data_IF_533233933359
#
_entry.id   IF_533233933359
#
_cell.length_a   1.000
_cell.length_b   1.000
_cell.length_c   1.000
_cell.angle_alpha   90.00
_cell.angle_beta   90.00
_cell.angle_gamma   90.00
#
_symmetry.space_group_name_H-M   'P 1'
#
loop_
_entity.id
_entity.type
_entity.pdbx_description
1 polymer ?
#
# COMPACT_ATOMS: atom_id res chain seq x y z
N UNK A 1 -34.92 -15.27 -4.17
CA UNK A 1 -34.75 -14.61 -5.52
C UNK A 1 -33.66 -14.94 -5.64
N UNK A 2 -32.40 -14.80 -6.33
CA UNK A 2 -30.67 -14.34 -6.66
C UNK A 2 -30.64 -12.94 -7.54
N UNK A 3 -30.24 -12.57 -6.62
CA UNK A 3 -29.51 -11.23 -7.21
C UNK A 3 -28.49 -11.38 -8.28
N UNK A 4 -28.18 -11.38 -9.58
CA UNK A 4 -27.24 -11.20 -10.34
C UNK A 4 -26.47 -10.11 -10.41
N UNK A 5 -25.72 -9.62 -8.88
CA UNK A 5 -24.63 -8.63 -9.18
C UNK A 5 -24.01 -8.54 -9.96
N UNK A 6 -23.29 -8.45 -11.19
CA UNK A 6 -22.26 -8.52 -11.58
C UNK A 6 -21.35 -7.67 -11.37
N UNK A 7 -20.35 -7.35 -10.19
CA UNK A 7 -19.19 -6.72 -10.31
C UNK A 7 -18.21 -7.62 -10.64
N UNK A 8 -17.87 -7.43 -12.22
CA UNK A 8 -17.24 -8.10 -12.78
C UNK A 8 -16.50 -7.66 -13.03
N UNK A 9 -15.01 -8.05 -12.55
CA UNK A 9 -13.74 -7.97 -12.14
C UNK A 9 -13.07 -8.50 -13.04
N UNK A 10 -13.32 -7.94 -14.50
CA UNK A 10 -11.96 -7.90 -15.34
C UNK A 10 -10.97 -8.39 -14.91
N UNK A 11 -10.12 -8.80 -14.77
CA UNK A 11 -8.65 -8.94 -14.73
C UNK A 11 -8.20 -9.18 -16.43
N UNK A 12 -7.09 -8.23 -16.94
CA UNK A 12 -6.11 -8.45 -17.65
C UNK A 12 -5.49 -9.04 -17.30
N UNK A 13 -5.55 -10.49 -16.97
CA UNK A 13 -4.52 -11.94 -16.93
C UNK A 13 -4.65 -13.00 -17.78
N UNK A 14 -4.01 -13.09 -18.85
CA UNK A 14 -4.77 -14.18 -20.00
C UNK A 14 -4.30 -15.43 -19.07
N UNK A 15 -5.68 -16.70 -19.03
CA UNK A 15 -5.52 -17.40 -19.42
C UNK A 15 -6.13 -18.68 -18.59
N UNK A 16 -7.35 -18.67 -18.86
CA UNK A 16 -8.34 -19.91 -18.88
C UNK A 16 -7.74 -21.42 -17.61
N UNK A 17 -8.76 -22.43 -17.81
CA UNK A 17 -10.25 -22.47 -16.53
C UNK A 17 -10.26 -23.40 -15.51
N UNK A 18 -11.11 -23.61 -15.08
CA UNK A 18 -12.12 -24.43 -14.78
C UNK A 18 -12.10 -24.44 -12.95
N UNK A 19 -13.05 -25.32 -12.34
CA UNK A 19 -14.82 -25.23 -12.27
C UNK A 19 -15.08 -25.68 -11.08
N UNK A 20 -16.60 -24.86 -11.33
CA UNK A 20 -18.07 -25.32 -10.22
C UNK A 20 -17.68 -25.56 -8.72
N UNK A 21 -18.45 -25.18 -7.85
CA UNK A 21 -18.98 -25.37 -6.88
C UNK A 21 -19.71 -24.66 -5.26
N UNK A 22 -20.45 -24.65 -5.31
CA UNK A 22 -21.57 -23.65 -3.82
C UNK A 22 -22.05 -24.65 -2.99
N UNK A 23 -21.09 -24.18 -1.85
CA UNK A 23 -21.48 -24.89 -0.33
C UNK A 23 -21.89 -23.73 0.89
N UNK A 24 -23.09 -23.65 1.35
CA UNK A 24 -23.42 -22.85 2.36
C UNK A 24 -22.99 -23.64 3.88
N UNK A 25 -22.67 -22.66 5.26
CA UNK A 25 -22.87 -22.51 6.71
C UNK A 25 -22.31 -22.36 7.72
N UNK A 26 -23.05 -21.27 8.38
CA UNK A 26 -22.85 -20.84 9.58
C UNK A 26 -21.54 -20.42 10.59
N UNK A 27 -21.72 -19.28 11.07
CA UNK A 27 -20.50 -18.64 12.24
C UNK A 27 -20.85 -19.16 13.33
N UNK A 28 -19.68 -19.59 13.93
CA UNK A 28 -19.13 -19.84 15.32
C UNK A 28 -18.40 -18.30 15.97
N UNK A 29 -18.60 -17.85 16.17
CA UNK A 29 -18.22 -16.82 17.31
C UNK A 29 -17.37 -16.91 18.21
N UNK A 30 -16.13 -16.24 18.18
CA UNK A 30 -14.53 -15.87 19.17
C UNK A 30 -14.62 -14.66 19.57
N UNK A 31 -14.23 -13.64 20.58
CA UNK A 31 -14.13 -12.53 21.22
C UNK A 31 -12.27 -12.63 21.35
N UNK A 32 -11.60 -11.61 20.99
CA UNK A 32 -9.98 -11.72 21.64
C UNK A 32 -9.55 -10.23 21.70
N UNK A 33 -9.10 -9.71 22.81
CA UNK A 33 -8.37 -8.71 22.53
C UNK A 33 -7.82 -7.51 22.06
N UNK A 34 -7.17 -6.63 22.15
CA UNK A 34 -7.14 -5.68 21.33
C UNK A 34 -5.80 -5.40 21.94
N UNK A 35 -4.70 -5.50 21.57
CA UNK A 35 -3.27 -4.52 21.49
C UNK A 35 -2.67 -3.89 20.80
N UNK A 36 -2.60 -2.56 20.88
CA UNK A 36 -2.32 -1.57 20.32
C UNK A 36 -0.82 -0.89 20.13
N UNK A 37 -0.71 -1.49 19.23
CA UNK A 37 1.31 -1.51 19.13
C UNK A 37 1.42 -0.88 17.49
N UNK A 38 1.33 0.77 17.23
CA UNK A 38 1.30 1.07 16.26
C UNK A 38 2.83 1.01 15.22
N UNK A 39 2.39 0.59 13.98
CA UNK A 39 3.53 0.30 12.75
C UNK A 39 4.90 1.13 12.23
N UNK A 40 5.81 0.59 11.81
CA UNK A 40 6.93 1.58 11.85
C UNK A 40 6.14 2.21 10.73
N UNK A 41 6.64 3.42 10.20
CA UNK A 41 6.47 4.40 9.19
C UNK A 41 7.74 4.45 8.81
N UNK A 42 8.13 4.68 6.96
CA UNK A 42 9.17 4.59 6.69
C UNK A 42 9.54 5.43 5.90
N UNK A 43 10.64 6.69 4.92
CA UNK A 43 10.65 7.26 4.05
C UNK A 43 11.56 7.09 3.06
N UNK A 44 11.23 6.68 2.03
CA UNK A 44 12.79 6.52 1.02
C UNK A 44 13.53 7.63 0.69
N UNK A 45 14.68 7.09 0.89
CA UNK A 45 16.29 7.93 0.40
C UNK A 45 16.63 7.13 -1.13
N UNK A 46 16.84 7.76 -2.09
CA UNK A 46 17.43 6.90 -2.95
C UNK A 46 18.62 7.83 -3.15
N UNK A 47 20.34 7.48 -3.33
CA UNK A 47 21.10 8.03 -3.24
C UNK A 47 21.91 7.37 -4.99
N UNK A 48 22.17 9.02 -5.34
CA UNK A 48 23.28 8.31 -6.85
C UNK A 48 24.13 9.14 -6.84
N UNK A 49 25.60 8.14 -6.62
CA UNK A 49 26.48 8.08 -6.91
C UNK A 49 26.98 6.64 -7.77
N UNK A 50 27.05 6.56 -9.07
CA UNK A 50 27.39 5.15 -10.06
C UNK A 50 29.51 5.71 -9.18
N UNK A 51 29.46 5.23 -8.51
CA UNK A 51 31.05 4.92 -7.56
C UNK A 51 30.83 3.10 -7.23
N UNK A 52 32.12 2.47 -7.21
CA UNK A 52 32.49 0.97 -7.39
C UNK A 52 32.12 0.59 -5.89
N UNK A 53 31.23 -0.63 -5.72
CA UNK A 53 30.36 -0.81 -4.58
C UNK A 53 31.82 -1.31 -3.23
N UNK A 54 32.20 -0.60 -2.45
CA UNK A 54 33.06 -0.45 -1.84
C UNK A 54 32.02 -1.49 -0.60
N UNK A 55 32.13 -2.86 -0.80
CA UNK A 55 31.39 -3.53 0.75
C UNK A 55 32.21 -3.28 1.73
N UNK A 56 32.36 -2.80 2.50
CA UNK A 56 33.32 -2.89 3.85
C UNK A 56 31.86 -3.86 4.54
N UNK A 57 32.44 -5.29 4.69
CA UNK A 57 32.47 -6.03 5.45
C UNK A 57 32.74 -5.97 6.63
N UNK A 58 31.70 -5.82 7.35
CA UNK A 58 31.10 -5.99 8.89
C UNK A 58 30.58 -7.12 8.32
N UNK A 59 30.99 -8.19 9.41
CA UNK A 59 30.69 -9.43 9.51
C UNK A 59 28.85 -9.56 10.11
N UNK A 60 28.11 -9.92 8.59
CA UNK A 60 26.76 -10.65 9.12
C UNK A 60 26.69 -12.07 9.18
N UNK A 61 26.44 -12.35 10.61
CA UNK A 61 26.52 -14.10 10.53
C UNK A 61 25.49 -14.15 10.10
N UNK A 62 24.78 -15.56 9.38
CA UNK A 62 23.68 -16.21 9.51
C UNK A 62 22.71 -16.16 10.47
N UNK A 63 21.31 -15.18 11.04
CA UNK A 63 20.49 -15.15 11.87
C UNK A 63 19.63 -16.55 11.35
N UNK A 64 19.08 -17.31 12.36
CA UNK A 64 18.32 -18.54 12.26
C UNK A 64 17.06 -17.77 12.50
N UNK A 65 15.93 -18.50 11.56
CA UNK A 65 14.54 -18.21 12.03
C UNK A 65 13.90 -17.79 13.34
N UNK A 66 13.75 -16.30 14.51
CA UNK A 66 13.70 -16.35 15.53
C UNK A 66 11.79 -15.83 15.41
N UNK A 67 11.40 -16.35 15.84
CA UNK A 67 9.67 -15.92 15.90
C UNK A 67 9.91 -14.18 16.47
N UNK A 68 8.92 -13.82 15.52
CA UNK A 68 8.60 -12.08 16.61
C UNK A 68 7.40 -11.66 15.91
N UNK A 69 6.58 -11.32 16.88
CA UNK A 69 5.12 -11.20 16.67
C UNK A 69 4.65 -9.59 15.54
N UNK A 70 3.56 -9.76 14.73
CA UNK A 70 3.78 -8.53 13.38
C UNK A 70 3.62 -7.23 14.11
N UNK A 71 4.96 -6.66 14.21
CA UNK A 71 4.78 -5.44 13.72
C UNK A 71 4.74 -4.49 12.54
N UNK A 72 3.58 -4.31 11.68
CA UNK A 72 3.46 -4.38 10.02
C UNK A 72 4.00 -2.81 10.64
N UNK A 73 4.48 -2.52 9.65
CA UNK A 73 5.50 -1.55 8.85
C UNK A 73 4.71 -1.39 7.89
N UNK A 74 5.06 -0.05 7.19
CA UNK A 74 4.36 0.25 5.35
C UNK A 74 5.30 -0.31 4.65
N UNK A 75 4.89 -1.65 4.06
CA UNK A 75 6.43 -2.10 3.66
C UNK A 75 6.58 -1.70 2.09
N UNK A 76 5.31 -1.42 1.84
CA UNK A 76 5.21 -1.16 -0.07
C UNK A 76 5.97 -0.29 -0.85
N UNK A 77 6.15 0.87 -0.03
CA UNK A 77 7.11 2.10 -0.79
C UNK A 77 8.49 1.72 -0.76
N UNK A 78 9.22 1.03 0.85
CA UNK A 78 10.19 0.89 1.35
C UNK A 78 10.56 -0.08 0.36
N UNK A 79 10.09 -1.51 -0.09
CA UNK A 79 10.47 -2.22 -0.26
C UNK A 79 10.38 -2.40 -2.26
N UNK A 80 9.37 -1.74 -2.87
CA UNK A 80 9.40 -0.94 -3.65
C UNK A 80 11.07 -0.39 -3.88
N UNK A 81 11.34 0.46 -3.72
CA UNK A 81 12.66 1.56 -3.39
C UNK A 81 13.77 0.85 -3.40
N UNK A 82 13.74 -0.25 -2.50
CA UNK A 82 14.74 -1.33 -2.31
C UNK A 82 15.12 -2.01 -3.63
N UNK A 83 13.76 -3.19 -4.03
CA UNK A 83 13.81 -3.54 -5.24
C UNK A 83 14.49 -2.65 -6.23
N UNK A 84 13.48 -1.98 -6.41
CA UNK A 84 14.45 -0.48 -7.66
C UNK A 84 15.82 -0.27 -7.45
N UNK A 85 16.41 -0.31 -6.54
CA UNK A 85 17.70 0.21 -6.35
C UNK A 85 18.74 -0.91 -6.59
N UNK A 86 18.16 -2.16 -6.36
CA UNK A 86 18.41 -3.38 -6.64
C UNK A 86 19.12 -3.90 -7.86
N UNK A 87 17.87 -3.63 -8.71
CA UNK A 87 17.33 -3.64 -10.04
C UNK A 87 18.12 -2.61 -11.00
N UNK A 88 18.09 -1.52 -10.60
CA UNK A 88 18.67 -0.65 -11.50
C UNK A 88 19.94 0.21 -10.85
N UNK A 89 20.69 -0.84 -9.98
CA UNK A 89 22.11 -0.70 -9.82
C UNK A 89 22.41 0.38 -9.11
N UNK A 90 21.32 1.10 -8.19
CA UNK A 90 21.72 2.68 -7.60
C UNK A 90 21.94 2.03 -5.67
N UNK A 91 22.36 3.10 -4.98
CA UNK A 91 22.41 3.06 -3.30
C UNK A 91 20.80 3.44 -3.01
N UNK A 92 19.91 2.32 -2.50
CA UNK A 92 18.81 3.01 -1.57
C UNK A 92 19.46 3.23 -0.17
N UNK A 93 18.45 4.10 0.89
CA UNK A 93 18.26 4.36 2.40
C UNK A 93 17.05 4.40 2.74
N UNK A 94 16.47 3.17 3.43
CA UNK A 94 15.50 3.43 4.25
C UNK A 94 15.65 4.36 5.22
N UNK A 95 14.98 5.52 5.32
CA UNK A 95 14.92 5.89 6.59
C UNK A 95 13.63 5.87 7.60
N UNK A 96 14.18 5.37 8.66
CA UNK A 96 12.89 3.96 9.34
C UNK A 96 12.83 4.76 10.82
N UNK A 97 11.23 5.25 10.88
CA UNK A 97 10.98 5.85 12.39
C UNK A 97 11.00 4.87 13.22
N UNK A 98 12.18 5.34 14.36
CA UNK A 98 11.87 4.98 15.92
C UNK A 98 13.60 4.60 16.08
N UNK A 99 14.49 5.00 16.68
CA UNK A 99 15.55 4.81 16.88
C UNK A 99 15.72 3.21 17.89
N UNK A 100 14.92 3.11 18.32
CA UNK A 100 14.74 1.91 19.43
C UNK A 100 14.20 0.87 18.68
N UNK A 101 14.22 1.05 17.49
CA UNK A 101 14.41 -0.15 16.71
C UNK A 101 15.32 -0.92 15.90
N UNK A 102 16.50 0.02 15.85
CA UNK A 102 17.67 -0.23 15.64
C UNK A 102 18.52 -1.48 15.79
N UNK A 103 18.50 -1.86 17.42
CA UNK A 103 19.16 -2.72 18.08
C UNK A 103 18.53 -4.00 18.19
N UNK A 104 17.21 -4.42 17.51
CA UNK A 104 16.02 -4.86 17.69
C UNK A 104 15.99 -5.86 16.20
N UNK A 105 15.41 -7.22 16.59
CA UNK A 105 15.23 -8.51 15.13
C UNK A 105 15.03 -7.56 14.03
N UNK A 106 14.73 -7.33 12.49
CA UNK A 106 14.48 -6.69 11.62
C UNK A 106 12.94 -7.24 11.56
N UNK A 107 11.97 -6.98 11.16
CA UNK A 107 10.25 -7.54 10.76
C UNK A 107 10.97 -8.05 9.49
N UNK A 108 9.70 -9.03 8.51
CA UNK A 108 10.07 -9.29 7.47
C UNK A 108 10.40 -8.56 6.45
N UNK A 109 9.87 -7.52 6.16
CA UNK A 109 9.61 -6.27 5.34
C UNK A 109 10.65 -5.48 5.01
N UNK A 110 11.13 -5.20 6.36
CA UNK A 110 12.76 -4.98 6.91
C UNK A 110 13.79 -5.76 5.96
N UNK A 111 13.54 -6.50 7.22
CA UNK A 111 14.49 -7.44 6.44
C UNK A 111 14.77 -7.86 4.85
N UNK A 112 13.61 -7.92 3.99
CA UNK A 112 13.82 -7.86 2.89
C UNK A 112 14.66 -6.75 2.18
N UNK A 113 14.32 -5.49 2.59
CA UNK A 113 14.86 -4.36 2.26
C UNK A 113 16.25 -4.59 2.38
N UNK A 114 16.77 -4.58 3.34
CA UNK A 114 18.30 -4.88 3.85
C UNK A 114 19.01 -6.01 2.98
N UNK A 115 18.17 -6.93 2.49
CA UNK A 115 18.59 -8.14 1.86
C UNK A 115 18.73 -7.76 -0.45
N UNK A 116 17.60 -6.97 -0.44
CA UNK A 116 17.88 -6.02 -1.53
C UNK A 116 19.29 -5.00 -1.97
N UNK A 117 20.24 -4.85 -0.22
CA UNK A 117 20.77 -4.26 -0.65
C UNK A 117 20.39 -2.57 -0.14
N UNK A 118 19.37 -2.19 1.16
CA UNK A 118 18.92 -0.83 0.87
C UNK A 118 19.96 -0.92 2.54
N UNK A 119 20.34 0.59 2.93
CA UNK A 119 20.84 0.92 4.00
C UNK A 119 19.91 1.18 5.15
N UNK A 120 19.72 0.45 6.16
CA UNK A 120 18.52 1.18 7.21
C UNK A 120 18.92 2.41 7.87
N UNK A 121 18.18 3.35 8.20
CA UNK A 121 18.98 4.20 8.89
C UNK A 121 17.62 5.17 9.48
N UNK A 122 17.47 4.37 11.12
CA UNK A 122 16.46 4.77 12.15
C UNK A 122 16.83 6.08 12.40
N UNK A 123 15.77 6.72 12.78
CA UNK A 123 15.63 8.47 13.35
C UNK A 123 14.54 8.23 14.60
N UNK A 124 14.77 9.01 15.02
CA UNK A 124 13.73 9.77 16.44
C UNK A 124 12.63 9.81 15.82
N UNK A 125 11.60 9.83 16.08
CA UNK A 125 10.15 9.97 16.35
C UNK A 125 9.98 11.45 16.30
N UNK A 126 10.75 12.27 16.72
CA UNK A 126 10.70 13.77 16.48
C UNK A 126 11.01 14.25 15.21
N UNK A 127 12.32 13.55 14.67
CA UNK A 127 12.65 13.77 13.49
C UNK A 127 12.09 13.42 12.30
N UNK A 128 10.96 12.51 12.68
CA UNK A 128 10.24 11.66 11.59
C UNK A 128 9.07 12.69 11.28
N UNK A 129 8.84 13.29 12.51
CA UNK A 129 7.62 14.22 12.47
C UNK A 129 7.76 15.21 11.88
N UNK A 130 8.62 15.82 11.77
CA UNK A 130 9.69 16.75 11.32
C UNK A 130 11.00 16.46 9.59
N UNK A 131 9.81 15.17 9.12
CA UNK A 131 10.92 14.64 8.00
C UNK A 131 11.08 15.52 6.81
N UNK A 132 9.66 16.09 6.20
CA UNK A 132 9.44 17.48 5.30
C UNK A 132 10.41 18.98 5.84
N UNK A 133 10.74 19.03 6.82
CA UNK A 133 11.44 20.23 7.22
C UNK A 133 12.69 20.10 6.36
N UNK A 134 13.30 21.59 5.67
CA UNK A 134 14.57 21.54 5.60
C UNK A 134 16.01 20.82 6.31
N UNK A 135 15.41 21.49 7.30
CA UNK A 135 16.69 21.14 8.33
C UNK A 135 16.92 19.40 8.68
N UNK A 136 15.88 18.73 8.60
CA UNK A 136 16.15 17.04 8.55
C UNK A 136 16.24 16.73 7.20
N UNK A 137 15.64 17.26 6.59
CA UNK A 137 16.45 16.57 4.49
C UNK A 137 18.26 17.28 4.51
N UNK A 138 18.41 18.83 4.71
CA UNK A 138 19.69 18.93 4.59
C UNK A 138 20.81 18.14 5.56
N UNK A 139 20.23 17.60 6.50
CA UNK A 139 20.81 16.62 7.76
C UNK A 139 21.09 15.17 6.51
N UNK A 140 20.17 14.68 6.30
CA UNK A 140 20.33 13.56 5.16
C UNK A 140 21.32 13.83 4.66
N UNK A 141 20.64 15.21 3.19
CA UNK A 141 21.53 15.31 2.57
C UNK A 141 23.29 15.06 2.85
N UNK A 142 23.55 15.61 3.79
CA UNK A 142 24.69 15.46 4.61
C UNK A 142 25.27 14.51 4.41
N UNK A 143 24.45 13.59 5.79
CA UNK A 143 25.11 12.58 5.66
C UNK A 143 25.25 11.40 4.65
N UNK A 144 24.49 11.55 3.56
CA UNK A 144 24.58 10.68 2.54
C UNK A 144 24.86 11.09 1.17
N UNK A 145 25.29 12.03 1.19
CA UNK A 145 25.69 12.87 0.01
C UNK A 145 24.29 13.56 -0.88
N UNK A 146 24.56 13.76 -2.65
CA UNK A 146 23.78 14.09 -3.10
C UNK A 146 22.68 12.88 -3.42
N UNK A 147 21.47 13.28 -2.58
CA UNK A 147 20.30 12.11 -3.06
C UNK A 147 18.76 12.58 -3.62
N UNK A 148 18.18 11.88 -3.91
CA UNK A 148 16.91 11.91 -4.22
C UNK A 148 16.02 11.44 -2.88
N UNK A 149 15.50 12.60 -2.09
CA UNK A 149 14.44 12.21 -1.39
C UNK A 149 13.08 11.81 -1.86
N UNK A 150 12.28 10.98 -1.54
CA UNK A 150 11.40 10.35 -1.94
C UNK A 150 10.52 10.31 -1.25
N UNK A 151 9.30 11.09 -0.76
CA UNK A 151 8.33 11.37 0.38
C UNK A 151 7.85 9.55 0.93
N UNK A 152 7.82 10.01 1.90
CA UNK A 152 6.92 8.83 2.61
C UNK A 152 5.49 8.18 1.52
N UNK A 153 5.04 7.23 1.44
CA UNK A 153 4.54 6.71 -0.13
C UNK A 153 4.86 6.89 -1.17
N UNK A 154 5.46 7.83 -1.30
CA UNK A 154 6.33 7.95 -2.82
C UNK A 154 5.31 9.03 -3.30
N UNK A 155 4.76 9.77 -2.50
CA UNK A 155 3.54 10.68 -3.50
C UNK A 155 4.32 11.76 -3.82
N UNK A 156 4.24 12.12 -4.86
CA UNK A 156 5.34 13.73 -5.48
C UNK A 156 4.85 13.78 -6.87
N UNK A 157 5.07 15.08 -7.42
CA UNK A 157 4.26 15.69 -8.87
C UNK A 157 4.75 14.04 -9.51
N UNK A 158 6.26 13.61 -9.66
CA UNK A 158 6.23 13.06 -10.95
C UNK A 158 5.88 11.81 -10.60
N UNK A 159 5.64 11.36 -9.49
CA UNK A 159 5.08 9.57 -9.12
C UNK A 159 3.39 10.01 -9.16
N UNK A 160 2.79 11.07 -9.10
CA UNK A 160 1.54 11.44 -10.20
C UNK A 160 1.28 11.44 -11.40
N UNK A 161 2.55 11.71 -11.82
CA UNK A 161 2.59 11.55 -13.47
C UNK A 161 2.56 9.97 -13.51
N UNK A 162 3.34 9.26 -13.21
CA UNK A 162 3.49 8.24 -13.60
C UNK A 162 2.05 7.30 -13.31
N UNK A 163 1.70 7.73 -11.93
CA UNK A 163 0.11 7.21 -11.28
C UNK A 163 -0.72 8.05 -13.02
N UNK A 164 -0.80 8.76 -13.72
CA UNK A 164 -1.77 9.14 -14.60
C UNK A 164 -1.50 8.40 -16.01
N UNK A 165 -0.93 7.31 -16.34
CA UNK A 165 -0.78 6.13 -16.93
C UNK A 165 -1.59 5.09 -16.60
N UNK A 166 -1.50 4.42 -15.61
CA UNK A 166 -2.70 3.90 -14.69
C UNK A 166 -4.44 4.16 -15.51
N UNK A 167 -4.41 5.56 -15.00
CA UNK A 167 -5.41 6.07 -15.59
C UNK A 167 -5.80 6.24 -16.84
N UNK A 168 -4.73 6.37 -17.84
CA UNK A 168 -4.92 6.21 -19.34
C UNK A 168 -5.47 4.96 -19.98
N UNK A 169 -4.37 3.76 -19.42
CA UNK A 169 -4.95 2.54 -19.35
C UNK A 169 -6.51 1.76 -19.21
N UNK A 170 -7.32 2.83 -17.92
CA UNK A 170 -8.31 2.09 -17.46
C UNK A 170 -9.36 2.73 -17.98
N UNK A 171 -9.44 3.98 -18.87
CA UNK A 171 -10.39 4.79 -19.62
C UNK A 171 -11.14 4.51 -20.42
N UNK A 172 -11.04 3.42 -21.64
CA UNK A 172 -11.76 2.93 -22.15
C UNK A 172 -12.42 1.18 -21.38
N UNK A 173 -12.07 0.95 -20.30
CA UNK A 173 -12.32 -0.32 -19.24
C UNK A 173 -13.19 -0.22 -18.43
N UNK A 174 -13.29 1.00 -17.64
CA UNK A 174 -14.49 1.40 -16.64
C UNK A 174 -15.08 2.69 -16.43
N UNK A 175 -16.28 2.96 -16.21
CA UNK A 175 -16.88 3.99 -15.81
C UNK A 175 -16.12 4.75 -14.81
N UNK A 176 -15.98 3.87 -13.63
CA UNK A 176 -15.10 3.97 -12.08
C UNK A 176 -14.36 3.07 -12.14
N UNK A 177 -13.30 4.02 -11.84
CA UNK A 177 -12.36 2.98 -11.02
C UNK A 177 -11.54 3.39 -9.49
N UNK A 178 -11.32 2.54 -8.60
CA UNK A 178 -11.27 2.58 -7.53
C UNK A 178 -9.94 2.03 -6.96
N UNK A 179 -9.68 3.05 -5.93
CA UNK A 179 -7.64 2.85 -5.38
C UNK A 179 -7.98 2.75 -3.62
N UNK A 180 -7.53 2.19 -2.96
CA UNK A 180 -6.91 2.42 -1.29
C UNK A 180 -5.96 3.49 -1.53
N UNK A 181 -5.85 4.63 -0.31
CA UNK A 181 -5.17 5.63 -0.67
C UNK A 181 -4.42 5.73 0.77
N UNK A 182 -3.52 6.19 1.07
CA UNK A 182 -2.61 5.83 2.00
C UNK A 182 -2.18 7.78 2.10
N UNK A 183 -1.86 8.07 1.06
CA UNK A 183 -1.01 9.84 1.41
C UNK A 183 -1.34 10.19 -0.34
N UNK A 184 -2.47 9.75 -1.22
CA UNK A 184 -2.94 10.12 -2.06
C UNK A 184 -2.75 10.99 -3.12
N UNK A 185 -1.25 10.06 -3.75
CA UNK A 185 -0.71 10.19 -4.90
C UNK A 185 -1.18 9.26 -6.05
N UNK A 186 -1.68 8.23 -5.95
CA UNK A 186 -2.23 7.25 -6.61
C UNK A 186 -3.39 7.69 -7.23
N UNK A 187 -4.52 7.85 -6.63
CA UNK A 187 -5.43 8.78 -6.85
C UNK A 187 -5.58 10.01 -7.72
N UNK A 188 -4.51 10.70 -7.53
CA UNK A 188 -4.07 12.22 -7.67
C UNK A 188 -4.21 11.81 -9.89
N UNK A 189 -2.90 11.29 -9.47
CA UNK A 189 -2.52 10.43 -11.37
C UNK A 189 -3.96 9.60 -11.43
N UNK A 190 -4.55 8.62 -10.84
CA UNK A 190 -5.20 7.97 -11.59
C UNK A 190 -6.61 9.08 -12.05
N UNK A 191 -7.05 9.48 -11.51
CA UNK A 191 -7.78 10.59 -11.33
C UNK A 191 -7.61 11.30 -12.74
N UNK A 192 -6.45 11.84 -13.11
CA UNK A 192 -5.86 12.23 -14.24
C UNK A 192 -5.84 11.92 -15.20
N UNK A 193 -5.51 10.40 -15.34
CA UNK A 193 -5.50 9.90 -16.22
C UNK A 193 -6.93 9.42 -17.15
N UNK A 194 -7.65 9.30 -16.39
CA UNK A 194 -9.09 8.62 -16.80
C UNK A 194 -9.70 9.39 -17.66
N UNK A 195 -9.88 10.63 -18.04
CA UNK A 195 -10.30 11.95 -18.34
C UNK A 195 -11.93 12.31 -18.23
N UNK A 196 -12.53 12.42 -19.01
CA UNK A 196 -13.86 13.15 -18.74
C UNK A 196 -15.19 12.10 -18.79
N UNK A 197 -16.20 12.13 -18.07
CA UNK A 197 -16.66 10.70 -18.07
C UNK A 197 -16.54 9.68 -17.27
N UNK A 198 -15.83 9.63 -16.93
CA UNK A 198 -15.09 8.46 -15.67
C UNK A 198 -15.01 9.59 -14.71
N UNK A 199 -14.77 8.28 -13.05
CA UNK A 199 -14.73 9.09 -11.58
C UNK A 199 -13.69 7.95 -10.91
N UNK A 200 -12.65 8.74 -10.34
CA UNK A 200 -12.08 7.85 -9.63
C UNK A 200 -12.45 7.65 -8.04
N UNK A 201 -12.61 6.40 -7.34
CA UNK A 201 -12.91 6.35 -5.79
C UNK A 201 -11.67 6.09 -5.24
N UNK A 202 -11.41 7.00 -4.14
CA UNK A 202 -10.44 6.65 -3.38
C UNK A 202 -11.33 6.54 -2.05
N UNK A 203 -10.44 5.32 -1.24
CA UNK A 203 -10.62 4.76 0.02
C UNK A 203 -9.47 4.90 0.44
N UNK A 204 -9.50 5.83 1.78
CA UNK A 204 -8.82 5.94 3.00
C UNK A 204 -8.57 5.40 3.23
N UNK A 205 -7.22 5.06 3.84
CA UNK A 205 -6.65 3.63 5.12
C UNK A 205 -6.76 4.42 6.09
N UNK A 206 -6.75 5.92 6.25
CA UNK A 206 -6.12 6.93 7.15
C UNK A 206 -7.54 7.29 8.18
N UNK A 207 -7.42 8.37 9.03
CA UNK A 207 -8.55 8.91 9.90
C UNK A 207 -7.99 9.96 9.61
N UNK A 208 -8.41 11.26 9.11
CA UNK A 208 -8.47 12.79 9.59
C UNK A 208 -8.70 13.39 8.26
N UNK A 209 -9.57 12.97 7.17
CA UNK A 209 -9.84 14.27 6.66
C UNK A 209 -9.20 14.67 5.45
N UNK A 210 -8.24 14.70 5.23
CA UNK A 210 -6.92 15.40 5.21
C UNK A 210 -6.57 15.05 3.85
N UNK A 211 -6.89 14.26 3.14
CA UNK A 211 -6.65 13.11 2.34
C UNK A 211 -6.94 14.06 0.64
N UNK A 212 -7.94 14.83 0.91
CA UNK A 212 -9.04 15.71 -0.23
C UNK A 212 -7.98 16.91 -0.49
N UNK A 213 -7.30 17.37 0.56
CA UNK A 213 -6.19 18.78 0.39
C UNK A 213 -4.86 18.16 0.02
N UNK A 214 -4.70 17.04 -0.18
CA UNK A 214 -3.30 16.47 -0.31
C UNK A 214 -3.63 15.72 -1.92
N UNK A 215 -4.54 15.88 -2.01
CA UNK A 215 -4.74 14.95 -3.59
C UNK A 215 -4.75 16.10 -4.37
N UNK A 216 -5.30 17.42 -3.91
CA UNK A 216 -5.40 18.50 -4.94
C UNK A 216 -3.64 19.22 -4.76
N UNK A 217 -3.22 19.15 -3.72
CA UNK A 217 -1.99 19.55 -3.69
C UNK A 217 -0.79 18.80 -4.41
N UNK A 218 -0.83 17.87 -4.59
CA UNK A 218 -0.50 16.75 -5.54
C UNK A 218 -0.86 16.82 -6.86
N UNK A 219 -1.85 17.35 -7.20
CA UNK A 219 -2.23 17.66 -8.70
C UNK A 219 -1.81 19.07 -9.29
N UNK A 220 -2.17 19.93 -8.17
CA UNK A 220 -1.24 21.28 -8.39
C UNK A 220 0.23 21.33 -8.33
N UNK A 221 0.52 20.80 -7.50
CA UNK A 221 2.52 20.46 -8.08
C UNK A 221 2.56 19.77 -9.54
N UNK A 222 1.57 18.89 -9.66
CA UNK A 222 2.30 17.83 -11.20
C UNK A 222 1.34 18.43 -12.34
N UNK A 223 -0.07 18.80 -12.16
CA UNK A 223 -0.79 19.44 -13.27
C UNK A 223 -0.58 21.04 -13.40
N UNK A 224 -0.73 22.01 -12.45
CA UNK A 224 -1.18 22.91 -12.19
C UNK A 224 -2.74 23.51 -11.55
N UNK A 225 -3.10 21.96 -11.56
CA UNK A 225 -4.35 22.58 -10.60
C UNK A 225 -5.32 21.20 -10.61
N UNK A 226 -6.30 21.16 -10.36
CA UNK A 226 -7.52 19.83 -9.80
C UNK A 226 -7.23 18.87 -11.76
N UNK A 227 -7.46 17.80 -11.69
CA UNK A 227 -7.63 16.98 -12.70
C UNK A 227 -8.46 15.93 -12.48
N UNK A 228 -9.44 15.60 -13.33
CA UNK A 228 -10.66 14.52 -13.42
C UNK A 228 -11.72 14.12 -12.25
N UNK A 229 -12.39 13.52 -12.32
CA UNK A 229 -13.76 13.35 -11.29
C UNK A 229 -13.20 12.63 -10.39
N UNK A 230 -13.34 12.63 -9.20
CA UNK A 230 -12.87 11.72 -8.32
C UNK A 230 -13.38 12.39 -6.72
N UNK A 231 -13.38 11.57 -5.95
CA UNK A 231 -14.04 11.36 -4.62
C UNK A 231 -13.67 10.53 -3.75
N UNK A 232 -13.51 10.82 -2.52
CA UNK A 232 -13.44 9.83 -1.10
C UNK A 232 -13.97 8.82 -0.48
N UNK A 233 -14.31 7.83 -0.33
CA UNK A 233 -15.02 6.97 0.58
C UNK A 233 -14.40 7.18 1.78
N UNK A 234 -14.60 8.05 2.76
CA UNK A 234 -13.57 7.91 4.26
C UNK A 234 -14.40 6.88 5.18
N UNK A 235 -15.16 6.21 4.95
CA UNK A 235 -15.76 5.32 5.94
C UNK A 235 -15.47 3.95 6.49
N UNK A 236 -14.82 3.19 5.50
CA UNK A 236 -13.68 2.05 5.38
C UNK A 236 -12.51 1.90 6.09
N UNK A 237 -12.14 2.99 6.23
CA UNK A 237 -10.66 3.31 7.08
C UNK A 237 -10.17 2.36 7.92
N UNK A 238 -11.50 1.16 8.70
CA UNK A 238 -11.62 0.02 9.55
C UNK A 238 -10.57 0.81 10.80
N UNK A 239 -11.03 1.87 11.18
CA UNK A 239 -10.38 2.17 12.44
C UNK A 239 -9.34 2.68 12.26
N UNK A 240 -8.63 2.94 11.28
CA UNK A 240 -7.49 3.85 10.92
C UNK A 240 -6.35 2.95 10.31
N UNK A 241 -4.97 3.24 9.57
CA UNK A 241 -4.05 2.90 9.43
C UNK A 241 -3.74 1.73 10.17
N UNK A 242 -2.85 0.22 9.84
CA UNK A 242 -2.72 -0.90 10.06
C UNK A 242 -4.09 -1.41 11.40
N UNK A 243 -5.19 -0.75 11.04
CA UNK A 243 -5.94 -1.38 12.25
C UNK A 243 -7.24 -2.27 11.23
N UNK A 244 -7.80 -2.99 11.94
CA UNK A 244 -8.43 -4.06 11.39
C UNK A 244 -9.77 -4.50 12.01
N UNK A 245 -10.89 -4.91 11.49
CA UNK A 245 -11.75 -5.15 12.64
C UNK A 245 -12.05 -6.55 11.78
N UNK A 246 -12.98 -7.41 12.98
CA UNK A 246 -13.35 -8.63 12.92
C UNK A 246 -14.28 -8.95 11.18
N UNK A 247 -15.11 -7.92 10.98
CA UNK A 247 -15.64 -7.31 10.06
C UNK A 247 -14.78 -7.36 8.78
N UNK A 248 -13.84 -6.90 8.67
CA UNK A 248 -13.27 -6.86 7.83
C UNK A 248 -12.17 -7.60 7.48
N UNK A 249 -11.23 -8.64 8.58
CA UNK A 249 -10.88 -9.74 8.13
C UNK A 249 -11.68 -11.08 7.39
N UNK A 250 -13.17 -11.16 8.24
CA UNK A 250 -13.89 -12.11 7.53
C UNK A 250 -14.32 -11.54 6.31
N UNK A 251 -14.28 -10.32 6.16
CA UNK A 251 -14.32 -9.98 4.45
C UNK A 251 -13.84 -10.67 3.41
N UNK A 252 -12.04 -10.27 4.10
CA UNK A 252 -11.07 -10.57 3.41
C UNK A 252 -11.01 -12.04 2.99
N UNK A 253 -11.11 -12.73 4.37
CA UNK A 253 -10.95 -14.43 4.31
C UNK A 253 -12.12 -14.93 3.27
N UNK A 254 -13.56 -14.30 3.25
CA UNK A 254 -14.86 -14.71 2.16
C UNK A 254 -14.04 -14.44 0.80
N UNK A 255 -13.74 -13.10 0.61
CA UNK A 255 -12.94 -12.67 -1.11
C UNK A 255 -11.98 -13.26 -1.21
N UNK A 256 -11.29 -13.85 -0.74
CA UNK A 256 -10.10 -14.78 -0.94
C UNK A 256 -10.60 -16.00 -1.01
N UNK A 257 -11.52 -16.58 -0.67
CA UNK A 257 -12.28 -18.17 -0.85
C UNK A 257 -12.87 -17.91 -1.85
N UNK A 258 -13.91 -16.59 -2.38
CA UNK A 258 -14.74 -16.92 -3.38
C UNK A 258 -14.22 -16.73 -4.49
N UNK A 259 -13.19 -15.60 -5.11
CA UNK A 259 -12.16 -15.21 -5.77
C UNK A 259 -10.79 -16.12 -6.15
N UNK A 260 -10.50 -16.85 -5.26
CA UNK A 260 -9.39 -16.98 -5.57
C UNK A 260 -7.73 -16.59 -5.49
N UNK A 261 -8.09 -15.02 -4.34
CA UNK A 261 -7.63 -13.97 -4.54
C UNK A 261 -7.24 -13.53 -3.18
N UNK A 262 -6.25 -13.93 -2.77
CA UNK A 262 -5.94 -13.73 -1.17
C UNK A 262 -5.71 -11.73 -1.38
N UNK A 263 -6.03 -11.29 0.00
CA UNK A 263 -6.12 -9.56 -0.67
C UNK A 263 -5.84 -9.59 1.03
N UNK A 264 -4.49 -8.14 0.71
CA UNK A 264 -4.05 -7.66 1.56
C UNK A 264 -4.77 -6.46 2.54
N UNK A 265 -4.97 -6.89 3.99
CA UNK A 265 -5.68 -6.40 4.89
C UNK A 265 -5.66 -4.87 5.14
N UNK A 266 -4.49 -3.94 5.05
CA UNK A 266 -4.53 -2.63 5.64
C UNK A 266 -4.67 -1.47 4.26
N UNK A 267 -4.76 -2.11 3.13
CA UNK A 267 -5.35 -1.50 2.21
C UNK A 267 -5.88 -1.90 1.38
N UNK A 268 -5.65 -3.04 0.46
CA UNK A 268 -7.04 -3.49 -0.70
C UNK A 268 -8.13 -3.99 0.03
N UNK A 269 -7.85 -5.18 1.04
CA UNK A 269 -9.48 -5.47 1.44
C UNK A 269 -10.44 -3.93 1.82
N UNK A 270 -9.96 -3.17 2.49
CA UNK A 270 -10.76 -2.08 2.94
C UNK A 270 -11.70 -1.41 1.84
N UNK A 271 -10.43 -1.03 0.71
CA UNK A 271 -11.15 -0.27 -0.56
C UNK A 271 -11.91 -1.48 -0.99
N UNK A 272 -11.91 -2.76 -1.36
CA UNK A 272 -12.91 -3.84 -1.60
C UNK A 272 -14.03 -4.18 -1.16
N UNK A 273 -14.09 -3.51 0.22
CA UNK A 273 -15.13 -3.85 1.37
C UNK A 273 -15.73 -3.12 1.10
N UNK A 274 -15.82 -1.71 0.83
CA UNK A 274 -16.10 -0.37 0.53
C UNK A 274 -17.07 -0.74 -0.58
N UNK A 275 -16.41 -0.64 -1.83
CA UNK A 275 -16.46 -1.33 -3.13
C UNK A 275 -17.82 -2.57 -3.05
N UNK A 276 -17.70 -3.10 -1.75
CA UNK A 276 -19.31 -4.23 -1.91
C UNK A 276 -19.85 -3.57 -1.32
N UNK A 277 -19.82 -2.58 -0.05
CA UNK A 277 -21.11 -2.21 0.19
C UNK A 277 -21.03 -1.06 -0.44
N UNK A 278 -20.96 0.06 -0.97
CA UNK A 278 -21.07 0.94 -1.98
C UNK A 278 -22.36 0.24 -2.73
N UNK A 279 -22.17 -1.50 -3.95
CA UNK A 279 -23.04 -1.58 -5.00
C UNK A 279 -24.42 -2.29 -3.77
N UNK A 280 -24.11 -2.59 -2.29
CA UNK A 280 -25.34 -3.39 -1.90
C UNK A 280 -26.10 -1.85 -1.48
N UNK A 281 -25.57 -1.27 -1.64
CA UNK A 281 -26.28 0.57 -1.23
C UNK A 281 -26.94 0.95 -2.28
N UNK A 282 -26.64 0.24 -3.13
CA UNK A 282 -27.19 0.99 -4.49
C UNK A 282 -26.32 2.70 -4.79
N UNK A 283 -25.64 2.74 -4.44
CA UNK A 283 -24.80 4.00 -4.60
C UNK A 283 -23.81 4.24 -6.10
N UNK A 284 -23.92 3.02 -7.02
CA UNK A 284 -23.49 2.68 -7.79
C UNK A 284 -24.96 1.63 -9.05
N UNK A 285 -25.06 2.95 -9.83
CA UNK A 285 -25.96 2.39 -10.97
C UNK A 285 -25.91 0.69 -11.87
N UNK A 286 -26.75 0.24 -11.60
CA UNK A 286 -27.13 -1.20 -12.10
C UNK A 286 -25.83 -1.38 -13.98
N UNK A 287 -25.08 -2.21 -14.17
CA UNK A 287 -24.64 -2.21 -15.52
C UNK A 287 -23.05 -1.13 -15.68
N UNK A 288 -22.80 -0.24 -14.27
CA UNK A 288 -21.93 0.20 -14.38
C UNK A 288 -20.30 -0.41 -13.92
N UNK A 289 -19.56 -0.41 -15.08
CA UNK A 289 -18.43 -1.33 -14.99
C UNK A 289 -17.01 -0.44 -13.81
N UNK A 290 -17.20 -0.90 -13.11
CA UNK A 290 -16.42 -1.07 -11.73
C UNK A 290 -14.63 -1.46 -12.46
N UNK A 291 -13.29 -0.72 -11.59
CA UNK A 291 -12.29 -1.16 -12.09
C UNK A 291 -11.54 -0.84 -10.69
N UNK A 292 -11.21 -2.47 -10.02
CA UNK A 292 -10.39 -2.29 -8.50
C UNK A 292 -9.26 -2.26 -9.05
N UNK A 293 -8.26 -1.10 -8.54
CA UNK A 293 -7.10 -1.34 -8.09
C UNK A 293 -6.11 -2.20 -7.18
N UNK A 294 -5.89 -3.21 -7.85
CA UNK A 294 -5.42 -3.85 -6.64
C UNK A 294 -3.82 -3.76 -6.72
N UNK A 295 -3.30 -2.93 -5.53
CA UNK A 295 -1.94 -2.16 -5.31
C UNK A 295 -0.71 -3.22 -4.69
N UNK A 296 -1.56 -4.40 -3.94
CA UNK A 296 -0.32 -5.22 -3.31
C UNK A 296 -1.38 -6.57 -3.01
N UNK A 297 -0.60 -7.48 -3.01
CA UNK A 297 -0.98 -8.85 -2.44
C UNK A 297 -1.03 -9.52 -0.74
N UNK A 298 -1.55 -9.97 -0.55
CA UNK A 298 -0.93 -10.63 0.83
C UNK A 298 0.42 -11.52 1.31
N UNK A 299 1.31 -11.86 -0.05
CA UNK A 299 2.64 -12.20 -0.56
C UNK A 299 3.61 -11.16 0.10
N UNK A 300 2.91 -10.32 -0.15
CA UNK A 300 4.27 -8.98 -0.01
C UNK A 300 4.47 -8.52 1.71
N UNK A 301 3.57 -9.52 2.34
CA UNK A 301 3.78 -8.99 3.66
C UNK A 301 4.54 -11.03 3.95
N UNK A 302 5.18 -11.97 3.22
CA UNK A 302 5.27 -12.90 3.56
C UNK A 302 4.01 -13.87 4.21
N UNK A 303 4.41 -15.34 4.12
CA UNK A 303 3.54 -16.02 4.50
C UNK A 303 3.10 -15.67 6.39
N UNK A 304 1.93 -15.21 6.34
CA UNK A 304 1.26 -15.85 7.95
C UNK A 304 2.12 -17.25 7.71
N UNK A 305 2.89 -17.31 9.01
CA UNK A 305 2.80 -18.66 9.23
C UNK A 305 1.86 -19.63 9.32
N UNK A 306 1.18 -20.26 8.49
CA UNK A 306 0.21 -21.18 8.23
C UNK A 306 0.97 -22.14 10.00
N UNK A 307 0.60 -21.77 11.51
CA UNK A 307 0.30 -23.08 12.50
C UNK A 307 -0.25 -24.54 11.59
N UNK A 308 0.04 -25.20 10.79
CA UNK A 308 -0.19 -26.60 10.71
C UNK A 308 -0.28 -27.04 12.29
N UNK A 309 -1.60 -27.04 12.31
CA UNK A 309 -1.94 -27.53 13.91
C UNK A 309 -1.63 -28.79 13.35
N UNK A 310 -1.07 -29.62 13.49
CA UNK A 310 -0.33 -31.25 13.61
C UNK A 310 -0.79 -31.52 15.25
N UNK A 311 -1.69 -32.49 15.22
CA UNK A 311 -2.53 -33.44 16.01
C UNK A 311 -3.90 -33.18 16.04
#
# INVERSE_FOLDING_TARGET
>A
MGISSNVIAKWVCRSVPSGLGAFELTRSSGEGGRDTRSGACAVGLCVTRRGPIGVTRERLEPVEEGGGGPGEADPHACGATAAAGRLLGFATVGVIRGEELADRPLNPSLARCAADGMRLHFISRDAYRRKDEPAVLDGLRARFGDCLVVPEGGSNAPAVHGAAELGRELRERCAVAAVACGTGGTLAGLAAGLGPGRRALGFPVLRGGFLGGEVERLQRAAFGGRRGEWRLEERFHCGGYARRTPELDAFAEDFGERHGLPVERIYVAKMLYGLTTLVEEGALAPGTTVAAVVTGTEWDFGPAAQTASSR
#
